data_IF_877074712268
#
_entry.id   IF_877074712268
#
_cell.length_a   1.000
_cell.length_b   1.000
_cell.length_c   1.000
_cell.angle_alpha   90.00
_cell.angle_beta   90.00
_cell.angle_gamma   90.00
#
_symmetry.space_group_name_H-M   'P 1'
#
loop_
_entity.id
_entity.type
_entity.pdbx_description
1 polymer ?
#
# COMPACT_ATOMS: atom_id res chain seq x y z
N UNK A 1 17.56 10.41 14.55
CA UNK A 1 16.83 10.34 12.92
C UNK A 1 16.47 10.69 12.22
N UNK A 2 15.77 12.17 12.72
CA UNK A 2 15.14 13.32 11.37
C UNK A 2 16.47 13.90 10.97
N UNK A 3 17.55 14.05 10.92
CA UNK A 3 18.21 14.80 10.30
C UNK A 3 18.81 14.01 9.11
N UNK A 4 18.82 12.08 9.20
CA UNK A 4 18.84 11.31 8.54
C UNK A 4 17.55 11.41 7.58
N UNK A 5 16.38 11.28 7.56
CA UNK A 5 15.39 11.66 6.63
C UNK A 5 16.15 12.77 5.92
N UNK A 6 16.02 14.00 6.59
CA UNK A 6 16.35 15.64 6.10
C UNK A 6 17.44 15.43 5.31
N UNK A 7 18.58 14.61 4.74
CA UNK A 7 19.80 14.55 4.32
C UNK A 7 18.69 13.45 3.00
N UNK A 8 18.25 12.51 3.54
CA UNK A 8 17.61 12.03 2.28
C UNK A 8 16.71 12.52 1.48
N UNK A 9 15.62 13.76 1.69
CA UNK A 9 15.35 14.26 0.95
C UNK A 9 15.98 14.75 -0.36
N UNK A 10 15.25 15.02 -1.74
CA UNK A 10 15.58 15.87 -2.69
C UNK A 10 16.34 17.24 -2.18
N UNK A 11 17.29 17.36 -2.84
CA UNK A 11 18.21 18.98 -2.99
C UNK A 11 17.54 19.96 -3.80
N UNK A 12 17.36 19.05 -5.40
CA UNK A 12 16.36 19.64 -6.90
C UNK A 12 14.92 19.80 -6.13
N UNK A 13 15.21 21.45 -6.68
CA UNK A 13 13.73 22.17 -6.68
C UNK A 13 12.56 21.98 -7.33
N UNK A 14 12.62 21.55 -8.85
CA UNK A 14 11.80 20.83 -9.52
C UNK A 14 11.62 19.51 -8.84
N UNK A 15 11.90 19.01 -8.35
CA UNK A 15 11.84 17.46 -7.64
C UNK A 15 10.86 17.73 -6.43
N UNK A 16 11.63 18.58 -5.30
CA UNK A 16 11.07 19.60 -3.81
C UNK A 16 9.40 20.00 -4.57
N UNK A 17 9.62 21.03 -5.42
CA UNK A 17 8.56 21.75 -5.53
C UNK A 17 7.37 20.91 -6.32
N UNK A 18 7.38 19.53 -7.12
CA UNK A 18 6.61 19.01 -7.43
C UNK A 18 5.80 17.61 -5.97
N UNK A 19 7.47 17.69 -5.08
CA UNK A 19 6.52 16.93 -3.73
C UNK A 19 6.04 17.64 -3.35
N UNK A 20 5.98 19.05 -2.92
CA UNK A 20 4.82 20.25 -2.06
C UNK A 20 4.09 20.02 -2.81
N UNK A 21 3.99 20.62 -3.94
CA UNK A 21 2.64 20.88 -4.64
C UNK A 21 1.71 18.94 -4.43
N UNK A 22 2.06 18.21 -4.54
CA UNK A 22 1.47 16.47 -4.11
C UNK A 22 1.50 16.43 -3.07
N UNK A 23 1.96 17.23 -2.02
CA UNK A 23 1.62 17.17 -0.21
C UNK A 23 0.44 17.98 0.18
N UNK A 24 0.54 19.53 -0.50
CA UNK A 24 -0.70 20.17 -0.50
C UNK A 24 -1.95 19.74 -1.16
N UNK A 25 -1.74 18.89 -2.62
CA UNK A 25 -3.12 18.34 -2.89
C UNK A 25 -3.14 17.15 -2.32
N UNK A 26 -2.81 16.79 -0.74
CA UNK A 26 -3.43 15.73 0.43
C UNK A 26 -2.88 14.32 0.41
N UNK A 27 -1.77 14.85 -0.15
CA UNK A 27 -0.25 13.22 -0.20
C UNK A 27 0.39 13.74 1.43
N UNK A 28 0.48 12.17 2.19
CA UNK A 28 1.06 12.27 2.89
C UNK A 28 2.51 12.40 2.58
N UNK A 29 3.31 12.58 4.19
CA UNK A 29 4.66 12.89 4.00
C UNK A 29 5.36 11.25 3.44
N UNK A 30 4.84 10.06 3.98
CA UNK A 30 5.56 8.28 3.88
C UNK A 30 4.86 8.52 1.95
N UNK A 31 4.06 9.01 1.76
CA UNK A 31 3.55 8.88 -0.23
C UNK A 31 4.50 9.85 -0.81
N UNK A 32 5.09 11.32 0.04
CA UNK A 32 6.12 12.13 -0.65
C UNK A 32 7.40 11.32 -1.09
N UNK A 33 8.16 10.80 -0.04
CA UNK A 33 8.99 9.96 0.22
C UNK A 33 9.45 8.62 -1.07
N UNK A 34 8.22 7.96 -0.80
CA UNK A 34 7.41 7.00 -1.95
C UNK A 34 7.93 7.31 -3.36
N UNK A 35 7.00 8.68 -3.56
CA UNK A 35 6.92 9.25 -4.81
C UNK A 35 8.15 9.98 -5.44
N UNK A 36 9.06 10.21 -4.27
CA UNK A 36 10.51 10.15 -4.73
C UNK A 36 11.46 9.29 -4.75
N UNK A 37 11.01 7.99 -4.53
CA UNK A 37 12.26 6.87 -5.06
C UNK A 37 12.84 6.64 -3.59
N UNK A 38 11.95 6.65 -2.48
CA UNK A 38 13.15 6.98 -1.07
C UNK A 38 13.06 5.07 -0.84
N UNK A 39 14.88 4.83 -0.91
CA UNK A 39 14.58 2.97 -0.46
C UNK A 39 15.10 3.13 0.70
N UNK A 40 14.86 3.30 2.05
CA UNK A 40 15.19 3.18 3.03
C UNK A 40 14.05 2.94 4.51
N UNK A 41 13.56 1.39 4.74
CA UNK A 41 12.88 1.27 5.33
C UNK A 41 12.55 2.03 6.98
N UNK A 42 13.84 2.12 7.62
CA UNK A 42 14.03 2.66 8.60
C UNK A 42 12.88 4.12 9.05
N UNK A 43 13.12 4.55 7.69
CA UNK A 43 12.55 6.14 8.02
C UNK A 43 11.23 6.12 7.59
N UNK A 44 10.87 5.14 6.92
CA UNK A 44 9.27 5.20 6.87
C UNK A 44 8.35 4.72 7.91
N UNK A 45 9.55 4.10 9.37
CA UNK A 45 8.82 4.02 10.67
C UNK A 45 8.95 5.11 11.64
N UNK A 46 9.68 6.29 11.02
CA UNK A 46 9.52 7.29 12.05
C UNK A 46 7.93 7.82 12.18
N UNK A 47 7.81 8.31 13.62
CA UNK A 47 6.11 8.70 14.13
C UNK A 47 6.09 10.26 13.36
N UNK A 48 4.37 10.31 13.45
CA UNK A 48 4.16 11.27 12.58
C UNK A 48 4.62 12.92 13.06
N UNK A 49 5.07 13.15 13.87
CA UNK A 49 5.61 14.18 14.10
C UNK A 49 7.28 14.50 14.43
N UNK A 50 7.67 13.14 14.29
CA UNK A 50 9.19 13.12 13.40
C UNK A 50 8.78 13.60 12.05
N UNK A 51 7.89 13.10 11.47
CA UNK A 51 7.72 13.09 9.83
C UNK A 51 7.46 14.46 9.43
N UNK A 52 6.64 15.43 10.10
CA UNK A 52 6.36 16.54 10.22
C UNK A 52 7.17 17.84 10.82
N UNK A 53 7.87 17.35 11.57
CA UNK A 53 8.97 18.03 11.65
C UNK A 53 10.16 18.09 10.82
N UNK A 54 10.59 17.05 10.10
CA UNK A 54 11.59 17.15 9.48
C UNK A 54 11.11 17.43 8.07
N UNK A 55 9.76 17.74 7.46
CA UNK A 55 9.00 18.01 6.12
C UNK A 55 9.06 19.94 6.72
N UNK A 56 8.53 20.42 7.70
CA UNK A 56 8.81 21.64 7.77
C UNK A 56 10.16 21.85 8.04
N UNK A 57 11.21 21.20 8.43
CA UNK A 57 12.88 21.63 8.34
C UNK A 57 12.92 21.68 6.12
N UNK A 58 12.69 20.54 6.04
CA UNK A 58 12.39 20.98 4.05
C UNK A 58 12.10 21.83 3.29
N UNK A 59 10.81 22.41 4.02
CA UNK A 59 10.05 23.55 3.50
C UNK A 59 10.64 24.68 3.76
N UNK A 60 11.43 24.77 4.88
CA UNK A 60 11.89 26.21 5.58
C UNK A 60 13.61 25.54 4.47
N UNK A 61 13.79 24.87 4.28
CA UNK A 61 15.25 24.69 3.56
C UNK A 61 14.75 25.04 1.74
N UNK A 62 13.80 24.79 1.47
CA UNK A 62 13.30 25.26 -0.09
C UNK A 62 12.64 27.02 -0.21
N UNK A 63 12.36 27.69 0.80
CA UNK A 63 11.34 28.90 1.44
C UNK A 63 9.86 28.80 0.73
N UNK A 64 9.72 27.53 1.32
CA UNK A 64 8.25 27.14 1.20
C UNK A 64 7.35 27.57 2.45
N UNK A 65 6.25 28.24 2.44
CA UNK A 65 5.15 28.19 3.34
C UNK A 65 4.79 26.88 3.08
N UNK A 66 3.99 25.86 4.33
CA UNK A 66 3.43 24.71 3.92
C UNK A 66 1.80 24.94 4.36
N UNK A 67 0.99 24.99 4.25
CA UNK A 67 -0.27 24.70 4.64
C UNK A 67 -0.20 23.95 5.76
N UNK A 68 -0.17 23.90 6.77
CA UNK A 68 -0.42 22.60 8.18
C UNK A 68 -1.62 21.89 7.97
N UNK A 69 -1.21 20.35 7.39
CA UNK A 69 -2.44 19.84 7.30
C UNK A 69 -2.81 19.42 8.50
N UNK A 70 -4.16 18.75 8.80
CA UNK A 70 -4.67 18.69 10.02
C UNK A 70 -4.03 16.99 10.57
N UNK A 71 -3.79 16.69 11.57
CA UNK A 71 -3.28 15.50 11.87
C UNK A 71 -4.11 14.15 11.70
N UNK A 72 -5.66 14.83 11.59
CA UNK A 72 -6.40 13.54 10.90
C UNK A 72 -6.65 14.00 9.66
N UNK A 73 -5.95 14.46 8.90
CA UNK A 73 -6.53 14.56 7.19
C UNK A 73 -5.68 13.38 6.57
N UNK A 74 -6.70 12.10 6.14
CA UNK A 74 -6.20 11.13 5.51
C UNK A 74 -5.36 11.35 3.86
N UNK A 75 -4.80 10.63 4.02
CA UNK A 75 -3.70 10.75 2.59
C UNK A 75 -4.70 10.57 1.52
N UNK A 76 -4.74 11.29 0.29
CA UNK A 76 -5.56 11.43 -0.97
C UNK A 76 -5.62 10.47 -2.12
N UNK A 77 -3.71 9.85 -1.78
CA UNK A 77 -3.11 8.77 -2.56
C UNK A 77 -3.38 7.50 -2.00
N UNK A 78 -2.88 7.15 -0.82
CA UNK A 78 -2.97 5.83 0.14
C UNK A 78 -3.64 5.74 0.99
N UNK A 79 -4.72 6.36 1.06
CA UNK A 79 -6.10 6.27 1.93
C UNK A 79 -5.17 6.00 3.33
N UNK A 80 -4.99 6.56 3.58
CA UNK A 80 -3.90 6.30 5.06
C UNK A 80 -3.16 4.56 5.15
N UNK A 81 -3.32 3.89 4.45
CA UNK A 81 -2.71 2.92 4.16
C UNK A 81 -0.98 2.46 5.34
N UNK A 82 -0.53 3.32 4.93
CA UNK A 82 1.03 3.52 6.47
C UNK A 82 0.09 3.68 7.88
N UNK A 83 -0.40 4.46 8.44
CA UNK A 83 -1.08 4.77 9.22
C UNK A 83 -1.60 3.42 9.92
N UNK A 84 -2.92 3.08 9.63
CA UNK A 84 -3.44 1.85 9.90
C UNK A 84 -2.70 0.61 9.74
N UNK A 85 -1.31 0.68 9.09
CA UNK A 85 -0.42 -0.55 8.89
C UNK A 85 0.20 -0.43 10.53
N UNK A 86 0.82 1.10 10.88
CA UNK A 86 2.09 1.00 11.71
C UNK A 86 1.22 1.20 13.15
N UNK A 87 0.20 1.83 12.94
CA UNK A 87 -0.93 1.86 14.24
C UNK A 87 -1.55 0.35 14.69
N UNK A 88 -1.46 -0.91 13.46
CA UNK A 88 -2.10 -2.30 14.08
C UNK A 88 -1.22 -3.24 13.92
N UNK A 89 0.02 -2.42 14.07
CA UNK A 89 0.96 -3.42 14.03
C UNK A 89 1.09 -4.42 15.53
N UNK A 90 1.21 -4.07 16.22
CA UNK A 90 1.07 -4.50 17.65
C UNK A 90 -0.28 -5.77 17.71
N UNK A 91 -0.83 -5.65 16.93
CA UNK A 91 -2.48 -6.33 17.46
C UNK A 91 -2.44 -7.55 16.05
N UNK A 92 -1.30 -6.97 14.74
CA UNK A 92 -1.23 -7.78 14.11
C UNK A 92 -0.20 -8.98 14.05
N UNK A 93 0.91 -8.79 15.28
CA UNK A 93 1.52 -9.44 15.80
C UNK A 93 1.16 -10.56 16.62
N UNK A 94 0.09 -9.81 17.32
CA UNK A 94 -0.59 -10.48 18.69
C UNK A 94 -1.03 -11.81 17.97
N UNK A 95 -2.24 -11.28 16.79
CA UNK A 95 -3.22 -11.98 15.93
C UNK A 95 -1.93 -13.63 15.53
N UNK A 96 -0.70 -13.29 15.00
CA UNK A 96 -0.03 -14.10 14.30
C UNK A 96 0.67 -15.16 15.59
N UNK A 97 0.96 -14.85 16.94
CA UNK A 97 1.23 -15.37 18.05
C UNK A 97 0.06 -15.98 18.34
N UNK A 98 -1.35 -15.72 18.38
CA UNK A 98 -2.12 -16.70 18.98
C UNK A 98 -2.44 -17.41 17.79
N UNK A 99 -2.06 -17.14 16.82
CA UNK A 99 -2.50 -18.60 15.66
C UNK A 99 -1.66 -19.96 15.86
N UNK A 100 -0.66 -19.61 16.82
CA UNK A 100 0.26 -20.82 16.99
C UNK A 100 0.75 -21.66 15.64
N UNK A 101 1.48 -20.76 14.77
CA UNK A 101 1.41 -21.38 13.38
C UNK A 101 3.10 -22.08 13.90
N UNK A 102 3.72 -23.06 13.73
CA UNK A 102 5.37 -23.49 14.24
C UNK A 102 5.27 -23.43 12.28
N UNK A 103 6.01 -22.81 12.02
CA UNK A 103 7.06 -22.60 10.69
C UNK A 103 8.16 -22.15 10.67
N UNK A 104 9.18 -22.15 9.77
CA UNK A 104 10.63 -21.95 9.51
C UNK A 104 11.00 -20.66 8.62
N UNK A 105 9.26 -20.89 7.93
CA UNK A 105 9.26 -20.19 6.99
C UNK A 105 7.81 -19.07 6.68
N UNK A 106 7.75 -18.03 5.62
CA UNK A 106 6.54 -17.30 5.78
C UNK A 106 6.48 -16.44 4.42
N UNK A 107 5.14 -16.55 4.24
CA UNK A 107 5.15 -15.52 2.73
C UNK A 107 3.93 -14.83 2.92
N UNK A 108 4.47 -13.30 2.64
CA UNK A 108 3.62 -12.36 2.79
C UNK A 108 2.54 -11.65 1.22
N UNK A 109 1.46 -12.16 1.28
CA UNK A 109 0.53 -11.74 0.37
C UNK A 109 -0.50 -10.76 0.74
N UNK A 110 -0.31 -9.45 0.07
CA UNK A 110 -1.15 -8.60 0.12
C UNK A 110 -2.16 -8.12 -1.37
N UNK A 111 -3.34 -7.70 -0.59
CA UNK A 111 -4.51 -6.87 -1.51
C UNK A 111 -4.42 -5.64 -1.04
N UNK A 112 -3.76 -4.76 -1.85
CA UNK A 112 -4.49 -3.02 -2.13
C UNK A 112 -5.28 -2.79 -2.99
N UNK A 113 -6.17 -1.66 -2.18
CA UNK A 113 -7.16 -1.19 -3.09
C UNK A 113 -6.86 -0.43 -4.07
N UNK A 114 -7.22 -0.88 -5.24
CA UNK A 114 -7.03 -0.78 -6.72
C UNK A 114 -7.59 0.92 -6.75
N UNK A 115 -8.30 1.50 -6.37
CA UNK A 115 -8.43 3.05 -5.91
C UNK A 115 -6.93 3.81 -5.32
N UNK A 116 -6.27 3.23 -4.76
CA UNK A 116 -4.42 4.05 -4.44
C UNK A 116 -3.86 3.45 -5.77
N UNK A 117 -4.46 2.87 -6.45
CA UNK A 117 -3.15 2.81 -8.34
C UNK A 117 -3.88 3.50 -9.42
N UNK A 118 -5.21 4.04 -9.37
CA UNK A 118 -5.49 5.14 -9.80
C UNK A 118 -5.04 6.26 -9.26
N UNK A 119 -5.48 6.47 -7.73
CA UNK A 119 -4.73 8.06 -7.21
C UNK A 119 -3.42 8.07 -7.88
N UNK A 120 -3.02 7.19 -7.58
CA UNK A 120 -1.28 7.15 -7.85
C UNK A 120 -1.11 7.70 -9.27
N UNK A 121 -1.58 6.95 -10.20
CA UNK A 121 -1.47 7.10 -11.86
C UNK A 121 -2.06 8.60 -12.14
N UNK A 122 -3.24 9.00 -11.29
CA UNK A 122 -3.43 10.28 -11.43
C UNK A 122 -2.56 11.80 -11.27
N UNK A 123 -1.59 11.24 -10.05
CA UNK A 123 -0.95 11.84 -9.44
C UNK A 123 0.85 12.47 -10.16
N UNK A 124 0.79 11.03 -10.84
CA UNK A 124 2.48 10.86 -11.71
C UNK A 124 1.43 11.09 -12.95
N UNK A 125 0.77 11.32 -13.59
CA UNK A 125 0.11 12.24 -14.86
C UNK A 125 0.21 13.50 -15.03
N UNK A 126 0.17 14.37 -13.67
CA UNK A 126 -0.37 15.46 -13.41
C UNK A 126 0.70 16.29 -12.69
N UNK A 127 1.88 15.85 -12.61
CA UNK A 127 2.74 16.32 -11.92
C UNK A 127 3.65 16.87 -13.28
N UNK A 128 4.63 18.37 -12.92
CA UNK A 128 5.99 18.69 -13.60
C UNK A 128 6.84 17.82 -14.22
N UNK A 129 6.75 17.26 -12.68
CA UNK A 129 8.17 16.09 -13.19
C UNK A 129 7.94 15.04 -13.00
N UNK A 130 8.91 14.12 -14.03
CA UNK A 130 8.91 12.45 -13.80
C UNK A 130 9.20 11.74 -12.95
N UNK A 131 8.42 11.88 -11.92
CA UNK A 131 8.70 10.79 -10.86
C UNK A 131 7.91 9.64 -10.70
N UNK A 132 9.27 8.85 -10.26
CA UNK A 132 9.02 7.22 -10.28
C UNK A 132 9.07 6.56 -8.95
N UNK A 133 7.72 6.30 -8.17
CA UNK A 133 7.52 5.96 -7.07
C UNK A 133 7.91 4.48 -6.67
N UNK A 134 8.25 3.89 -5.82
CA UNK A 134 8.48 2.95 -4.98
C UNK A 134 7.11 2.19 -5.05
N UNK A 135 7.29 0.52 -5.45
CA UNK A 135 5.79 0.37 -5.54
C UNK A 135 5.69 0.15 -3.87
N UNK A 136 4.17 0.87 -4.12
CA UNK A 136 3.61 0.55 -1.92
C UNK A 136 3.91 -0.56 -1.63
N UNK A 137 3.36 -1.84 -2.28
CA UNK A 137 3.21 -3.02 -2.07
C UNK A 137 4.77 -3.55 -1.14
N UNK A 138 5.82 -3.18 -1.70
CA UNK A 138 7.01 -3.36 -1.51
C UNK A 138 7.63 -2.64 -0.37
N UNK A 139 7.52 -1.31 0.39
CA UNK A 139 7.54 -0.34 1.26
C UNK A 139 6.68 -0.88 2.06
N UNK A 140 5.33 -1.45 2.19
CA UNK A 140 4.69 -1.82 3.43
C UNK A 140 5.34 -3.22 3.78
N UNK A 141 5.83 -4.44 2.66
CA UNK A 141 6.84 -5.53 3.10
C UNK A 141 7.79 -5.06 3.91
N UNK A 142 8.86 -4.34 3.58
CA UNK A 142 9.83 -3.56 4.29
C UNK A 142 9.54 -3.56 5.87
N UNK A 143 8.24 -2.72 6.04
CA UNK A 143 8.02 -2.33 7.36
C UNK A 143 7.60 -3.52 8.24
N UNK A 144 6.69 -4.58 7.65
CA UNK A 144 5.49 -5.58 8.48
C UNK A 144 6.95 -7.04 8.07
N UNK A 145 7.90 -7.01 7.31
CA UNK A 145 8.48 -8.63 7.92
C UNK A 145 9.22 -8.96 8.61
N UNK A 146 10.29 -7.71 9.33
CA UNK A 146 11.15 -8.07 10.68
C UNK A 146 9.91 -8.54 11.45
N UNK A 147 8.92 -7.80 11.98
CA UNK A 147 8.01 -7.84 12.95
C UNK A 147 6.82 -9.05 12.86
N UNK A 148 6.80 -10.10 11.85
CA UNK A 148 6.27 -10.97 11.23
C UNK A 148 7.50 -12.15 11.46
N UNK A 149 8.42 -11.69 11.32
CA UNK A 149 9.54 -13.28 11.29
C UNK A 149 9.44 -13.24 13.05
N UNK A 150 9.53 -11.92 13.77
CA UNK A 150 10.08 -12.06 15.43
C UNK A 150 9.10 -12.90 15.84
N UNK A 151 7.45 -12.30 15.01
CA UNK A 151 5.91 -13.25 16.00
C UNK A 151 6.05 -14.45 15.48
N UNK A 152 6.87 -15.05 14.46
CA UNK A 152 6.76 -16.83 14.06
C UNK A 152 8.04 -17.39 14.68
N UNK A 153 8.77 -16.43 15.61
CA UNK A 153 9.33 -17.45 16.30
C UNK A 153 10.91 -17.27 15.36
N UNK A 154 11.15 -16.30 14.81
CA UNK A 154 12.19 -15.89 13.50
C UNK A 154 12.30 -16.76 12.28
N UNK A 155 11.16 -16.60 11.96
CA UNK A 155 11.17 -17.54 10.37
C UNK A 155 11.53 -16.88 9.62
N UNK A 156 11.87 -17.11 8.06
CA UNK A 156 12.69 -16.45 7.31
C UNK A 156 11.42 -15.98 6.03
N UNK A 157 11.44 -15.08 5.54
CA UNK A 157 10.21 -14.36 4.62
C UNK A 157 10.52 -15.31 3.12
N UNK A 158 10.11 -15.92 2.47
CA UNK A 158 10.18 -16.54 1.05
C UNK A 158 8.80 -16.79 0.58
N UNK A 159 9.09 -16.79 -0.56
CA UNK A 159 8.23 -16.91 -1.99
C UNK A 159 7.61 -18.19 -1.89
N UNK A 160 8.23 -19.10 -1.17
CA UNK A 160 7.71 -20.64 -1.43
C UNK A 160 7.27 -21.38 -0.25
N UNK A 161 6.67 -20.58 0.56
CA UNK A 161 6.47 -21.00 2.35
C UNK A 161 4.90 -21.53 2.00
N UNK A 162 4.67 -22.59 2.86
CA UNK A 162 3.67 -23.44 3.23
C UNK A 162 2.81 -22.26 3.97
N UNK A 163 2.88 -21.69 4.69
CA UNK A 163 2.65 -20.32 5.73
C UNK A 163 2.48 -19.30 4.86
N UNK A 164 1.51 -18.73 4.45
CA UNK A 164 0.90 -17.16 3.89
C UNK A 164 0.03 -16.30 4.79
N UNK A 165 0.50 -15.00 5.01
CA UNK A 165 0.16 -14.00 5.64
C UNK A 165 -0.98 -13.48 4.75
N UNK A 166 -2.05 -13.51 4.37
CA UNK A 166 -3.39 -12.49 3.97
C UNK A 166 -3.34 -11.12 4.77
N UNK A 167 -2.36 -10.21 3.99
CA UNK A 167 -3.00 -9.18 4.56
C UNK A 167 -3.45 -8.21 3.41
N UNK A 168 -5.06 -8.01 4.02
CA UNK A 168 -6.28 -7.32 2.81
C UNK A 168 -6.61 -5.71 3.10
N UNK A 169 -5.85 -4.93 2.73
CA UNK A 169 -6.36 -3.54 2.17
C UNK A 169 -7.68 -3.49 1.39
N UNK A 170 -9.18 -2.95 2.56
CA UNK A 170 -10.15 -2.40 1.47
C UNK A 170 -10.49 -1.00 1.27
N UNK A 171 -11.44 -0.51 0.85
CA UNK A 171 -11.72 0.41 1.02
C UNK A 171 -12.84 0.43 -0.14
N UNK A 172 -13.91 1.57 0.67
CA UNK A 172 -15.41 1.45 -0.24
C UNK A 172 -15.15 2.41 -1.66
N UNK A 173 -14.54 2.86 -2.19
CA UNK A 173 -14.61 4.01 -3.10
C UNK A 173 -13.91 3.21 -4.09
N UNK A 174 -13.44 1.97 -3.89
CA UNK A 174 -12.44 1.09 -4.72
C UNK A 174 -13.20 0.96 -6.08
N UNK A 175 -14.32 0.72 -5.59
CA UNK A 175 -15.08 -0.16 -7.31
C UNK A 175 -15.21 0.67 -8.12
N UNK A 176 -16.09 2.26 -6.71
CA UNK A 176 -16.66 3.34 -7.91
C UNK A 176 -15.37 4.19 -8.69
N UNK A 177 -14.45 4.00 -8.05
CA UNK A 177 -12.92 4.57 -9.01
C UNK A 177 -12.63 3.97 -9.97
N UNK A 178 -12.69 2.56 -9.75
CA UNK A 178 -12.44 1.34 -10.67
C UNK A 178 -13.49 1.65 -11.91
N UNK A 179 -14.86 1.76 -11.97
CA UNK A 179 -15.85 2.23 -12.71
C UNK A 179 -15.64 3.11 -13.62
N UNK A 180 -14.76 4.38 -13.50
CA UNK A 180 -14.16 5.64 -14.07
C UNK A 180 -13.59 5.37 -15.40
N UNK A 181 -12.56 4.02 -15.01
CA UNK A 181 -11.66 3.37 -16.15
C UNK A 181 -12.97 2.91 -17.41
N UNK A 182 -12.23 3.51 -18.55
CA UNK A 182 -13.66 3.12 -19.77
C UNK A 182 -13.27 1.79 -20.27
N UNK A 183 -11.82 0.68 -20.15
CA UNK A 183 -11.89 -0.31 -20.70
C UNK A 183 -12.22 -1.44 -19.48
N UNK A 184 -12.28 -1.32 -18.12
CA UNK A 184 -13.10 -1.68 -17.39
C UNK A 184 -14.42 -2.22 -16.99
N UNK A 185 -14.89 -0.51 -17.09
CA UNK A 185 -16.54 -0.51 -17.32
C UNK A 185 -17.23 -1.14 -18.49
N UNK A 186 -16.49 -0.88 -19.29
CA UNK A 186 -16.71 -1.88 -20.64
C UNK A 186 -16.58 -3.55 -21.17
N UNK A 187 -15.54 -3.67 -20.82
CA UNK A 187 -15.43 -5.14 -20.09
C UNK A 187 -16.21 -5.89 -19.14
N UNK A 188 -16.65 -5.35 -17.96
CA UNK A 188 -17.82 -5.29 -17.06
C UNK A 188 -19.56 -5.44 -17.48
N UNK A 189 -19.93 -4.42 -18.25
CA UNK A 189 -20.94 -4.44 -19.30
C UNK A 189 -21.04 -5.50 -20.51
N UNK A 190 -20.30 -5.51 -20.96
CA UNK A 190 -20.02 -6.82 -21.79
C UNK A 190 -20.05 -8.18 -21.07
N UNK A 191 -19.77 -8.44 -20.37
CA UNK A 191 -19.37 -9.54 -19.20
C UNK A 191 -20.11 -9.47 -18.31
N UNK A 192 -21.68 -8.89 -18.25
CA UNK A 192 -22.73 -9.29 -16.82
C UNK A 192 -22.85 -10.51 -16.46
N UNK A 193 -23.10 -11.80 -17.47
CA UNK A 193 -22.86 -12.80 -16.78
C UNK A 193 -22.14 -13.31 -15.76
N UNK A 194 -21.58 -12.90 -15.50
CA UNK A 194 -19.71 -13.21 -15.23
C UNK A 194 -19.50 -11.90 -13.91
N UNK A 195 -19.84 -13.04 -12.70
CA UNK A 195 -19.28 -11.80 -11.21
C UNK A 195 -17.82 -12.08 -11.30
N UNK A 196 -17.11 -10.59 -12.37
CA UNK A 196 -15.67 -10.06 -12.39
C UNK A 196 -15.95 -9.55 -10.78
N UNK A 197 -14.43 -9.48 -10.90
CA UNK A 197 -13.69 -8.78 -9.43
C UNK A 197 -13.65 -7.62 -10.12
N UNK A 198 -14.19 -6.79 -9.64
CA UNK A 198 -14.47 -4.93 -10.46
C UNK A 198 -13.24 -4.49 -10.00
N UNK A 199 -12.87 -4.15 -8.88
CA UNK A 199 -11.95 -3.59 -8.71
C UNK A 199 -10.44 -4.44 -8.20
N UNK A 200 -10.26 -5.64 -8.80
CA UNK A 200 -8.85 -6.48 -8.89
C UNK A 200 -7.58 -5.78 -9.73
N UNK A 201 -6.64 -5.59 -8.73
CA UNK A 201 -5.46 -4.90 -8.81
C UNK A 201 -5.00 -4.76 -10.26
N UNK A 202 -4.59 -6.08 -10.57
CA UNK A 202 -4.18 -6.78 -11.57
C UNK A 202 -5.27 -6.24 -13.22
N UNK A 203 -6.67 -6.16 -12.78
CA UNK A 203 -7.55 -4.94 -13.90
C UNK A 203 -7.29 -3.56 -14.10
N UNK A 204 -7.37 -3.40 -12.98
CA UNK A 204 -6.95 -1.70 -12.99
C UNK A 204 -5.29 -1.53 -13.89
N UNK A 205 -4.29 -2.35 -12.76
CA UNK A 205 -2.89 -2.20 -13.58
C UNK A 205 -3.25 -2.14 -15.43
N UNK A 206 -3.92 -2.97 -16.05
CA UNK A 206 -3.98 -3.17 -17.19
C UNK A 206 -4.74 -2.13 -18.03
N UNK A 207 -5.83 -1.55 -17.24
CA UNK A 207 -6.33 -0.87 -17.86
C UNK A 207 -5.86 0.95 -17.88
N UNK A 208 -5.11 1.35 -16.60
CA UNK A 208 -4.17 2.22 -16.92
C UNK A 208 -2.91 2.12 -17.88
N UNK A 209 -2.79 1.00 -17.71
CA UNK A 209 -1.21 1.17 -18.93
C UNK A 209 -1.77 0.76 -20.15
N UNK A 210 -2.86 0.78 -20.60
CA UNK A 210 -3.54 1.24 -22.09
C UNK A 210 -4.03 2.24 -22.37
N UNK A 211 -4.31 3.18 -21.21
CA UNK A 211 -4.75 5.09 -21.28
C UNK A 211 -3.58 6.11 -21.78
N UNK A 212 -3.70 6.56 -23.15
CA UNK A 212 -2.66 7.45 -23.59
C UNK A 212 -3.01 8.74 -22.85
N UNK A 213 -4.37 8.95 -22.28
CA UNK A 213 -4.90 10.02 -21.83
C UNK A 213 -6.05 9.75 -20.81
N UNK A 214 -5.65 10.50 -19.60
CA UNK A 214 -6.18 10.31 -18.03
C UNK A 214 -7.82 10.62 -18.59
N UNK A 215 -8.73 9.60 -18.57
CA UNK A 215 -10.02 10.53 -18.36
C UNK A 215 -10.78 11.42 -17.52
N UNK A 216 -11.35 12.34 -18.16
CA UNK A 216 -11.53 13.45 -17.48
C UNK A 216 -12.55 13.13 -15.89
N UNK A 217 -13.05 12.44 -15.82
CA UNK A 217 -13.86 11.61 -14.82
C UNK A 217 -12.82 11.72 -13.29
N UNK A 218 -11.57 11.12 -14.06
CA UNK A 218 -10.49 10.95 -12.39
C UNK A 218 -9.78 12.52 -12.28
N UNK A 219 -10.42 13.20 -11.49
CA UNK A 219 -9.52 14.06 -10.65
C UNK A 219 -7.77 13.76 -10.26
N UNK A 220 -7.26 15.16 -10.53
CA UNK A 220 -6.34 15.75 -10.00
C UNK A 220 -6.36 16.81 -9.36
N UNK A 221 -5.94 17.09 -7.97
CA UNK A 221 -5.80 16.01 -6.78
C UNK A 221 -6.61 15.16 -6.83
N UNK A 222 -6.59 13.45 -6.67
CA UNK A 222 -7.07 13.12 -5.81
C UNK A 222 -8.29 13.41 -5.01
N UNK A 223 -10.02 12.92 -5.12
CA UNK A 223 -10.70 13.74 -4.03
C UNK A 223 -10.42 13.49 -2.50
N UNK A 224 -10.53 14.46 -1.69
CA UNK A 224 -10.50 14.18 -0.08
C UNK A 224 -11.90 13.15 0.13
N UNK A 225 -10.91 12.07 1.46
CA UNK A 225 -12.15 11.11 1.64
C UNK A 225 -12.22 11.34 3.47
N UNK A 226 -13.07 10.66 4.07
CA UNK A 226 -13.42 10.76 4.84
C UNK A 226 -13.18 9.42 5.82
N UNK A 227 -12.81 8.50 4.88
CA UNK A 227 -12.77 6.92 5.93
C UNK A 227 -11.04 6.53 5.21
N UNK A 228 -10.49 6.12 6.15
CA UNK A 228 -8.98 5.22 5.68
C UNK A 228 -9.47 3.79 5.48
N UNK A 229 -8.49 3.36 4.75
CA UNK A 229 -8.44 1.62 4.08
C UNK A 229 -8.97 1.21 5.51
N UNK A 230 -9.58 -0.08 5.45
CA UNK A 230 -9.77 -1.25 6.56
C UNK A 230 -8.63 -2.40 6.46
N UNK A 231 -7.84 -2.68 7.02
CA UNK A 231 -7.31 -4.07 7.36
C UNK A 231 -7.63 -4.94 7.63
N UNK A 232 -7.63 -6.54 7.32
CA UNK A 232 -7.58 -7.67 7.69
C UNK A 232 -6.29 -8.37 7.32
N UNK A 233 -6.16 -9.22 8.79
CA UNK A 233 -5.28 -10.34 8.25
C UNK A 233 -5.67 -11.36 8.25
N UNK A 234 -5.50 -12.65 7.37
CA UNK A 234 -6.05 -13.81 7.59
C UNK A 234 -4.42 -14.84 7.28
N UNK A 235 -4.42 -15.74 8.32
CA UNK A 235 -3.11 -16.82 8.01
C UNK A 235 -3.35 -18.12 7.66
N UNK A 236 -3.16 -18.49 6.40
CA UNK A 236 -3.23 -19.77 5.95
C UNK A 236 -1.70 -20.35 6.10
N UNK A 237 -2.47 -22.00 5.96
CA UNK A 237 -1.13 -22.94 5.26
C UNK A 237 -1.54 -24.09 4.40
N UNK A 238 -0.62 -24.60 3.69
CA UNK A 238 -0.80 -25.25 2.48
C UNK A 238 -1.04 -26.46 2.80
N UNK A 239 -2.31 -26.97 2.83
CA UNK A 239 -2.59 -28.66 3.04
C UNK A 239 -1.07 -29.54 3.47
N UNK A 240 -1.48 -30.18 3.93
CA UNK A 240 -0.75 -31.68 4.23
C UNK A 240 -1.27 -32.65 3.77
N UNK A 241 -0.40 -33.68 3.03
CA UNK A 241 -0.69 -34.65 2.48
C UNK A 241 -0.38 -35.71 2.99
N UNK A 242 -0.99 -36.83 3.71
CA UNK A 242 -1.00 -37.63 4.40
C UNK A 242 -0.78 -39.02 3.25
N UNK A 243 0.03 -39.97 2.95
CA UNK A 243 0.11 -40.73 2.15
C UNK A 243 0.34 -42.06 2.73
N UNK A 244 -0.37 -43.43 2.72
CA UNK A 244 -0.50 -44.88 3.82
C UNK A 244 -1.14 -45.57 2.50
N UNK A 245 -1.02 -46.75 2.96
CA UNK A 245 -1.48 -47.83 2.99
C UNK A 245 -2.26 -48.49 4.04
N UNK A 246 -3.39 -48.86 4.06
CA UNK A 246 -4.49 -49.19 5.14
C UNK A 246 -4.89 -50.78 4.75
N UNK A 247 -5.27 -51.91 5.49
CA UNK A 247 -5.67 -52.86 5.53
C UNK A 247 -7.21 -53.02 5.73
N UNK A 248 -7.98 -52.76 4.71
CA UNK A 248 -9.64 -53.23 5.10
C UNK A 248 -9.73 -54.41 5.50
N UNK A 249 -9.90 -55.05 7.33
CA UNK A 249 -10.24 -56.60 7.42
C UNK A 249 -11.80 -56.38 7.44
N UNK A 250 -12.38 -55.33 7.64
CA UNK A 250 -13.73 -55.74 8.16
C UNK A 250 -14.48 -55.77 6.51
N UNK A 251 -15.26 -56.47 5.67
CA UNK A 251 -16.23 -57.16 4.92
C UNK A 251 -17.64 -56.36 5.77
N UNK A 252 -18.37 -54.97 4.83
CA UNK A 252 -19.26 -54.84 5.07
C UNK A 252 -19.73 -53.81 3.93
#
# INVERSE_FOLDING_TARGET
>A
MVTKLLEALPTDPAIAGALFTAYEGGMCIRCCMRFFGLCNDQLYWLNIDQLNETWNAFATKHQRNLSIHSKEAICNCCLNVFEVLLSGVNILRELIVAGGYQTSTFLIAMKIPSSILIRQYSIVQNLPVKLNPVDLKEVLKWCITPIFAQALGNATYTTSSDVTLNLHFGHPQSEAEAMQLPTLRDTIMQNKKRKLDIDGYGAVSRALSKLSVMPTSIAYPPPSVTTPVTMLLNIERAPIYVAGRYLKYQRG
#
